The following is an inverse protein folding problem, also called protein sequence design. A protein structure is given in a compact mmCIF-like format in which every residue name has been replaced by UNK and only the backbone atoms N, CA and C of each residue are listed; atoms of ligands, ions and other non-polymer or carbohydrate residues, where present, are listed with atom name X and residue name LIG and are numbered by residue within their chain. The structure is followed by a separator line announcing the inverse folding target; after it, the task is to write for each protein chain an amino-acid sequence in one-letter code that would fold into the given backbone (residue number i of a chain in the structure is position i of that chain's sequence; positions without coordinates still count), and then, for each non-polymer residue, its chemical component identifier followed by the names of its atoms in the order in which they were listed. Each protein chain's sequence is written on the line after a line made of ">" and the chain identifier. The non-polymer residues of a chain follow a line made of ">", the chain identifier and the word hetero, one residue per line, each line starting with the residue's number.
data_IF_188242254328
#
_entry.id   IF_188242254328
#
_cell.length_a   1.000
_cell.length_b   1.000
_cell.length_c   1.000
_cell.angle_alpha   90.00
_cell.angle_beta   90.00
_cell.angle_gamma   90.00
#
_symmetry.space_group_name_H-M   'P 1'
#
loop_
_entity.id
_entity.type
_entity.pdbx_description
1 polymer ?
#
# COMPACT_ATOMS: atom_id res chain seq x y z
N UNK A 1 24.18 -15.27 -8.50
CA UNK A 1 23.29 -14.39 -8.07
C UNK A 1 21.71 -15.38 -7.37
N UNK A 2 21.60 -15.89 -8.33
CA UNK A 2 20.50 -16.74 -7.55
C UNK A 2 20.86 -17.25 -6.08
N UNK A 3 21.55 -17.89 -5.34
CA UNK A 3 21.90 -18.51 -4.35
C UNK A 3 21.28 -17.18 -3.23
N UNK A 4 22.22 -16.17 -3.44
CA UNK A 4 22.46 -14.63 -2.66
C UNK A 4 21.26 -14.02 -2.41
N UNK A 5 19.75 -14.05 -4.01
CA UNK A 5 18.54 -13.57 -3.93
C UNK A 5 17.42 -14.70 -3.24
N UNK A 6 17.73 -15.58 -2.74
CA UNK A 6 16.82 -16.73 -2.59
C UNK A 6 17.18 -16.78 -0.94
N UNK A 7 18.70 -16.71 -0.58
CA UNK A 7 18.85 -16.36 0.87
C UNK A 7 18.09 -15.03 1.33
N UNK A 8 18.59 -14.34 0.45
CA UNK A 8 17.91 -12.79 0.63
C UNK A 8 16.30 -12.89 1.05
N UNK A 9 15.54 -13.68 0.17
CA UNK A 9 14.04 -13.59 0.53
C UNK A 9 13.71 -14.40 1.50
N UNK A 10 14.52 -15.40 1.51
CA UNK A 10 14.11 -16.51 2.83
C UNK A 10 14.53 -15.24 3.65
N UNK A 11 15.54 -14.87 4.74
CA UNK A 11 15.68 -13.99 5.67
C UNK A 11 14.59 -13.39 5.69
N UNK A 12 14.40 -12.60 4.84
CA UNK A 12 13.60 -10.85 4.85
C UNK A 12 12.03 -11.70 5.08
N UNK A 13 10.92 -12.93 4.32
CA UNK A 13 10.07 -13.38 4.50
C UNK A 13 10.25 -13.77 6.04
N UNK A 14 10.97 -14.91 6.39
CA UNK A 14 10.79 -15.55 8.20
C UNK A 14 10.93 -13.90 8.69
N UNK A 15 11.90 -12.97 8.78
CA UNK A 15 11.80 -12.12 10.11
C UNK A 15 10.73 -11.26 9.81
N UNK A 16 9.97 -11.02 8.47
CA UNK A 16 8.84 -10.39 7.94
C UNK A 16 7.42 -10.80 9.12
N UNK A 17 7.54 -12.54 9.12
CA UNK A 17 6.58 -13.27 9.64
C UNK A 17 6.82 -13.03 11.08
N UNK A 18 8.34 -13.26 11.67
CA UNK A 18 8.48 -13.60 12.80
C UNK A 18 7.92 -12.17 13.37
N UNK A 19 8.23 -10.89 12.92
CA UNK A 19 8.04 -9.96 13.53
C UNK A 19 6.42 -9.48 13.81
N UNK A 20 6.02 -9.87 12.79
CA UNK A 20 4.13 -9.69 12.79
C UNK A 20 3.53 -10.45 13.98
N UNK A 21 3.97 -12.17 13.90
CA UNK A 21 3.69 -12.61 14.94
C UNK A 21 4.13 -12.89 16.58
N UNK A 22 5.38 -11.90 16.80
CA UNK A 22 5.58 -11.84 18.33
C UNK A 22 5.26 -10.95 18.47
N UNK A 23 4.91 -9.67 18.02
CA UNK A 23 4.59 -8.38 18.30
C UNK A 23 3.19 -7.76 17.27
N UNK A 24 2.00 -8.79 17.44
CA UNK A 24 0.53 -8.75 16.89
C UNK A 24 -0.36 -7.39 17.00
N UNK A 25 0.31 -6.77 18.33
CA UNK A 25 -0.32 -5.43 19.20
C UNK A 25 0.39 -4.06 18.58
N UNK A 26 1.59 -4.22 18.48
CA UNK A 26 2.64 -3.15 18.00
C UNK A 26 2.75 -2.69 16.52
N UNK A 27 1.59 -1.16 16.38
CA UNK A 27 1.68 -0.81 14.86
C UNK A 27 3.23 -1.11 13.95
N UNK A 28 4.08 -0.10 14.86
CA UNK A 28 5.29 -0.23 14.42
C UNK A 28 6.39 -1.50 13.86
N UNK A 29 5.50 -2.33 14.49
CA UNK A 29 6.42 -4.01 14.41
C UNK A 29 5.77 -4.71 13.46
N UNK A 30 4.02 -4.03 13.43
CA UNK A 30 3.64 -4.94 12.19
C UNK A 30 3.62 -4.17 10.77
N UNK A 31 3.98 -2.72 11.06
CA UNK A 31 4.50 -2.07 9.47
C UNK A 31 5.63 -2.68 9.14
N UNK A 32 7.07 -2.65 9.92
CA UNK A 32 7.90 -3.08 9.50
C UNK A 32 8.21 -4.54 9.18
N UNK A 33 7.28 -5.62 9.49
CA UNK A 33 7.06 -6.64 9.16
C UNK A 33 6.91 -6.92 8.07
N UNK A 34 5.41 -5.97 8.05
CA UNK A 34 4.64 -5.84 6.35
C UNK A 34 5.45 -5.58 5.38
N UNK A 35 6.83 -4.30 5.99
CA UNK A 35 7.65 -3.77 4.77
C UNK A 35 8.57 -4.64 4.44
N UNK A 36 8.60 -5.93 5.50
CA UNK A 36 9.59 -7.28 4.98
C UNK A 36 9.19 -7.92 3.96
N UNK A 37 7.53 -8.41 4.78
CA UNK A 37 7.06 -9.64 3.36
C UNK A 37 7.10 -8.79 2.19
N UNK A 38 6.55 -7.29 1.81
CA UNK A 38 6.97 -6.75 0.26
C UNK A 38 8.02 -6.71 0.25
N UNK A 39 9.10 -6.63 0.53
CA UNK A 39 10.59 -6.16 -0.28
C UNK A 39 10.76 -7.97 -0.65
N UNK A 40 10.67 -8.59 0.68
CA UNK A 40 10.43 -10.33 0.32
C UNK A 40 10.05 -10.34 -1.20
N UNK A 41 8.61 -10.15 -1.50
CA UNK A 41 7.54 -10.70 -2.63
C UNK A 41 8.54 -9.72 -3.70
N UNK A 42 9.13 -8.49 -3.50
CA UNK A 42 9.58 -7.60 -4.42
C UNK A 42 11.19 -8.37 -5.15
N UNK A 43 11.55 -9.28 -4.09
CA UNK A 43 13.26 -9.88 -4.72
C UNK A 43 12.65 -11.20 -5.55
N UNK A 44 11.66 -11.76 -4.92
CA UNK A 44 11.19 -13.07 -5.53
C UNK A 44 9.89 -12.59 -7.04
N UNK A 45 9.49 -11.49 -7.03
CA UNK A 45 9.05 -11.24 -8.31
C UNK A 45 10.04 -10.68 -9.26
N UNK A 46 10.90 -9.95 -8.84
CA UNK A 46 12.60 -10.01 -9.51
C UNK A 46 12.93 -10.83 -10.11
N UNK A 47 13.07 -11.98 -9.63
CA UNK A 47 13.49 -13.23 -10.41
C UNK A 47 12.95 -13.98 -11.22
N UNK A 48 11.95 -13.87 -11.30
CA UNK A 48 10.76 -14.44 -12.46
C UNK A 48 10.51 -13.59 -13.75
N UNK A 49 10.67 -12.35 -13.24
CA UNK A 49 9.86 -11.15 -14.30
C UNK A 49 10.11 -11.67 -15.48
N UNK A 50 11.75 -12.05 -16.29
CA UNK A 50 11.56 -12.41 -17.57
C UNK A 50 11.40 -13.96 -17.79
N UNK A 51 10.62 -15.23 -16.88
CA UNK A 51 9.61 -16.05 -17.29
C UNK A 51 8.51 -16.12 -17.06
N UNK A 52 7.60 -14.86 -16.83
CA UNK A 52 6.40 -14.94 -17.00
C UNK A 52 5.81 -14.64 -19.01
N UNK A 53 4.98 -15.85 -19.02
CA UNK A 53 4.67 -15.47 -20.19
C UNK A 53 3.52 -14.57 -20.59
N UNK A 54 3.22 -14.25 -21.30
CA UNK A 54 1.80 -12.79 -21.49
C UNK A 54 0.64 -14.06 -21.69
N UNK A 55 -0.15 -13.15 -21.03
CA UNK A 55 -0.53 -11.70 -20.96
C UNK A 55 -0.17 -11.20 -19.23
N UNK A 56 0.59 -11.85 -18.57
CA UNK A 56 0.88 -11.70 -17.31
C UNK A 56 2.68 -10.82 -17.22
N UNK A 57 3.18 -10.85 -18.11
CA UNK A 57 4.41 -10.15 -18.07
C UNK A 57 4.07 -8.61 -17.62
N UNK A 58 3.22 -8.06 -17.98
CA UNK A 58 2.86 -6.79 -17.78
C UNK A 58 2.14 -6.63 -16.27
N UNK A 59 1.27 -7.34 -16.06
CA UNK A 59 0.66 -7.44 -14.81
C UNK A 59 1.69 -7.71 -13.41
N UNK A 60 2.78 -8.33 -13.37
CA UNK A 60 3.96 -8.79 -13.06
C UNK A 60 4.46 -7.93 -12.38
N UNK A 61 5.03 -7.26 -13.75
CA UNK A 61 6.04 -6.15 -13.71
C UNK A 61 5.65 -4.96 -12.86
N UNK A 62 4.42 -4.88 -13.25
CA UNK A 62 3.38 -3.40 -12.37
C UNK A 62 3.59 -3.56 -11.06
N UNK A 63 3.31 -4.79 -10.46
CA UNK A 63 3.20 -5.82 -9.13
C UNK A 63 4.53 -5.39 -8.70
N UNK A 64 6.00 -6.16 -9.08
CA UNK A 64 7.11 -5.82 -8.72
C UNK A 64 7.86 -4.47 -8.53
N UNK A 65 7.22 -3.42 -9.69
CA UNK A 65 7.49 -1.93 -8.99
C UNK A 65 6.38 -1.80 -7.92
N UNK A 66 5.83 -1.91 -7.75
CA UNK A 66 4.91 -1.60 -6.57
C UNK A 66 5.16 -2.21 -4.98
N UNK A 67 5.65 -3.43 -5.01
CA UNK A 67 6.13 -3.95 -4.06
C UNK A 67 7.98 -3.55 -3.55
N UNK A 68 8.29 -3.08 -4.70
CA UNK A 68 9.61 -2.37 -4.43
C UNK A 68 9.47 -0.70 -3.33
N UNK A 69 8.15 0.07 -3.63
CA UNK A 69 8.20 1.08 -3.08
C UNK A 69 7.32 1.11 -2.05
N UNK A 70 6.51 0.10 -1.35
CA UNK A 70 5.23 -0.33 -0.44
C UNK A 70 6.29 -0.41 0.58
N UNK A 71 7.41 -0.76 0.35
CA UNK A 71 8.63 -0.91 1.99
C UNK A 71 8.93 0.39 2.34
N UNK A 72 9.62 1.01 1.74
CA UNK A 72 9.99 2.40 1.42
C UNK A 72 8.52 3.03 2.57
N UNK A 73 7.59 2.71 1.89
CA UNK A 73 6.32 3.84 2.83
C UNK A 73 5.94 2.85 4.28
N UNK A 74 6.16 1.48 4.17
CA UNK A 74 5.91 0.98 5.80
C UNK A 74 6.50 1.22 6.44
N UNK A 75 7.98 1.36 5.57
CA UNK A 75 9.41 1.68 7.42
C UNK A 75 9.11 3.35 7.43
N UNK A 76 8.45 3.99 6.60
CA UNK A 76 8.83 5.59 7.24
C UNK A 76 7.58 5.37 8.36
N UNK A 77 6.19 4.65 8.30
CA UNK A 77 5.03 4.44 9.07
C UNK A 77 5.81 3.97 10.46
N UNK A 78 6.69 3.47 10.26
CA UNK A 78 7.02 2.27 11.61
C UNK A 78 8.26 3.00 12.14
N UNK A 79 8.96 4.11 11.43
CA UNK A 79 9.85 5.02 11.68
C UNK A 79 9.21 5.86 12.52
N UNK A 80 7.81 6.21 12.84
CA UNK A 80 7.26 7.30 13.27
C UNK A 80 6.68 6.92 14.08
N UNK A 81 6.54 5.35 14.17
CA UNK A 81 6.19 5.23 16.07
C UNK A 81 7.65 5.08 16.94
N UNK A 82 8.42 5.26 16.27
CA UNK A 82 9.77 5.26 17.37
C UNK A 82 9.86 6.61 17.84
N UNK A 83 9.70 7.77 17.26
CA UNK A 83 9.79 9.15 17.28
C UNK A 83 9.05 9.77 18.53
N UNK A 84 9.21 10.19 19.60
CA UNK A 84 8.96 10.71 20.66
C UNK A 84 8.02 11.89 20.41
N UNK A 85 6.83 11.65 20.83
CA UNK A 85 5.97 12.69 20.54
C UNK A 85 5.44 12.77 19.01
N UNK A 86 5.69 11.63 18.21
CA UNK A 86 4.85 11.34 16.40
C UNK A 86 4.17 11.15 16.23
N UNK A 87 2.58 10.61 17.71
CA UNK A 87 1.43 10.32 17.08
C UNK A 87 0.50 11.12 16.60
N UNK A 88 1.12 12.48 16.37
CA UNK A 88 0.17 13.53 15.19
C UNK A 88 0.61 13.15 13.96
N UNK A 89 2.11 12.63 14.01
CA UNK A 89 2.44 12.84 12.40
C UNK A 89 1.99 11.54 11.95
N UNK A 90 2.23 10.09 12.84
CA UNK A 90 1.78 9.10 12.26
C UNK A 90 0.15 9.29 12.49
N UNK A 91 -0.36 10.02 12.93
CA UNK A 91 -1.96 9.75 12.30
C UNK A 91 -1.94 10.44 11.73
N UNK A 92 -1.06 11.48 10.63
CA UNK A 92 -1.35 12.56 10.07
C UNK A 92 -0.64 11.75 8.40
N UNK A 93 0.32 10.91 8.62
CA UNK A 93 0.75 9.68 7.77
C UNK A 93 -0.31 8.66 7.44
N UNK A 94 -0.48 8.11 8.28
CA UNK A 94 -1.75 7.15 8.17
C UNK A 94 -3.37 7.44 7.26
N UNK A 95 -3.54 8.70 7.55
CA UNK A 95 -4.23 9.63 6.70
C UNK A 95 -4.41 9.85 5.82
N UNK A 96 -3.15 10.10 5.11
CA UNK A 96 -2.65 10.81 4.04
C UNK A 96 -2.60 9.69 3.53
N UNK A 97 -1.70 8.42 3.58
CA UNK A 97 -1.47 7.03 2.76
C UNK A 97 -2.74 6.54 2.53
N UNK A 98 -3.97 6.48 3.89
CA UNK A 98 -5.70 5.54 3.09
C UNK A 98 -6.34 7.29 2.29
N UNK A 99 -5.95 8.29 2.02
CA UNK A 99 -6.20 9.17 1.43
C UNK A 99 -5.72 9.06 -0.07
N UNK A 100 -4.74 8.95 -0.43
CA UNK A 100 -3.93 9.48 -1.57
C UNK A 100 -4.31 7.94 -2.25
N UNK A 101 -3.56 6.76 -1.40
CA UNK A 101 -4.10 5.95 -1.83
C UNK A 101 -5.47 5.58 -3.19
N UNK A 102 -6.51 5.79 -2.17
CA UNK A 102 -7.40 5.87 -2.51
C UNK A 102 -8.08 6.95 -3.80
N UNK A 103 -7.53 7.96 -3.30
CA UNK A 103 -7.97 9.05 -4.34
C UNK A 103 -7.19 8.70 -6.12
N UNK A 104 -5.57 8.52 -5.58
CA UNK A 104 -4.65 7.67 -6.82
C UNK A 104 -5.93 6.72 -7.78
N UNK A 105 -5.90 5.73 -7.03
CA UNK A 105 -7.03 4.49 -7.27
C UNK A 105 -8.38 5.01 -8.07
N UNK A 106 -9.11 5.96 -7.60
CA UNK A 106 -10.53 6.47 -8.05
C UNK A 106 -10.09 7.20 -9.27
N UNK A 107 -8.70 8.24 -9.26
CA UNK A 107 -8.15 9.15 -10.09
C UNK A 107 -7.96 8.41 -11.75
N UNK A 108 -7.17 6.79 -11.15
CA UNK A 108 -6.86 6.30 -12.18
C UNK A 108 -7.85 5.22 -12.67
N UNK A 109 -8.79 4.85 -12.29
CA UNK A 109 -10.32 4.04 -12.58
C UNK A 109 -10.95 5.12 -13.46
N UNK A 110 -10.87 6.32 -13.77
CA UNK A 110 -11.71 7.26 -14.46
C UNK A 110 -10.58 7.40 -15.60
N UNK A 111 -9.60 7.70 -15.30
CA UNK A 111 -8.90 8.01 -16.44
C UNK A 111 -8.56 6.84 -17.19
N UNK A 112 -8.11 5.55 -17.07
CA UNK A 112 -7.72 4.90 -17.62
C UNK A 112 -8.72 4.45 -19.03
N UNK A 113 -9.94 4.20 -18.14
CA UNK A 113 -11.37 3.83 -19.69
C UNK A 113 -11.08 5.17 -20.70
N UNK A 114 -11.15 6.76 -20.07
CA UNK A 114 -11.25 7.85 -20.87
C UNK A 114 -10.30 8.02 -21.88
N UNK A 115 -8.70 7.31 -21.56
CA UNK A 115 -7.93 7.13 -22.31
C UNK A 115 -7.90 6.23 -23.35
N UNK A 116 -8.73 5.28 -22.99
CA UNK A 116 -9.18 4.27 -24.08
C UNK A 116 -8.08 2.91 -23.87
N UNK A 117 -7.62 3.10 -22.68
CA UNK A 117 -7.02 1.76 -22.31
C UNK A 117 -7.78 0.64 -21.91
N UNK A 118 -9.28 0.96 -21.45
CA UNK A 118 -9.73 0.42 -20.69
C UNK A 118 -11.22 0.40 -21.76
N UNK A 119 -12.11 -0.43 -22.11
CA UNK A 119 -13.79 -0.36 -22.73
C UNK A 119 -14.89 -0.87 -21.85
N UNK A 120 -14.81 -0.50 -21.04
CA UNK A 120 -16.27 -0.70 -19.33
C UNK A 120 -17.34 -1.03 -20.19
N UNK A 121 -17.97 -1.89 -20.23
CA UNK A 121 -19.71 -2.08 -20.65
C UNK A 121 -20.32 -1.37 -19.33
N UNK A 122 -21.53 -1.45 -19.75
CA UNK A 122 -22.64 -0.36 -18.62
C UNK A 122 -22.39 -0.63 -16.83
N UNK A 123 -22.05 -1.69 -16.48
CA UNK A 123 -21.84 -2.85 -15.52
C UNK A 123 -20.45 -1.66 -14.80
N UNK A 124 -19.62 -1.70 -15.99
CA UNK A 124 -18.42 -1.53 -15.24
C UNK A 124 -18.10 -0.10 -15.26
N UNK A 125 -18.98 1.04 -15.82
CA UNK A 125 -19.08 1.90 -15.17
C UNK A 125 -19.96 2.56 -14.32
N UNK A 126 -21.02 1.51 -14.26
CA UNK A 126 -21.82 1.68 -12.72
C UNK A 126 -21.54 1.22 -11.87
N UNK A 127 -20.02 0.56 -11.68
CA UNK A 127 -19.11 0.49 -10.28
C UNK A 127 -18.48 1.47 -10.22
N UNK A 128 -17.29 2.34 -11.37
CA UNK A 128 -16.18 3.14 -11.05
C UNK A 128 -17.41 3.93 -10.48
N UNK A 129 -18.45 4.65 -11.00
CA UNK A 129 -19.46 5.52 -10.39
C UNK A 129 -19.21 5.48 -9.28
N UNK A 130 -20.27 4.30 -8.78
CA UNK A 130 -20.51 4.13 -6.97
C UNK A 130 -19.38 3.89 -6.38
N UNK A 131 -17.93 3.36 -6.61
CA UNK A 131 -16.86 3.64 -6.00
C UNK A 131 -16.56 4.88 -5.54
N UNK A 132 -16.58 5.63 -6.60
CA UNK A 132 -15.90 7.51 -6.61
C UNK A 132 -17.31 8.41 -5.64
N UNK A 133 -18.25 7.94 -5.77
CA UNK A 133 -19.36 8.25 -4.77
C UNK A 133 -18.68 7.82 -3.20
N UNK A 134 -18.71 6.55 -3.35
CA UNK A 134 -17.84 5.94 -1.37
C UNK A 134 -16.33 6.65 -1.38
N UNK A 135 -15.57 6.81 -1.60
CA UNK A 135 -14.09 7.32 -2.07
C UNK A 135 -14.51 9.22 -1.34
N UNK A 136 -15.39 9.50 -2.28
CA UNK A 136 -16.06 11.13 -1.80
C UNK A 136 -16.55 11.10 -0.30
N UNK A 137 -17.76 10.06 -0.11
CA UNK A 137 -18.15 9.86 1.42
C UNK A 137 -17.01 9.94 2.37
N UNK A 138 -16.30 8.49 2.03
CA UNK A 138 -14.94 8.20 3.40
C UNK A 138 -14.36 9.78 3.39
N UNK A 139 -13.74 10.59 2.51
CA UNK A 139 -13.11 11.38 2.37
C UNK A 139 -13.53 12.80 3.02
N UNK A 140 -14.99 12.76 3.25
CA UNK A 140 -15.97 13.71 3.97
C UNK A 140 -15.73 13.42 5.05
N UNK A 141 -16.15 11.99 5.35
CA UNK A 141 -15.93 11.84 7.06
C UNK A 141 -14.74 11.48 7.82
N UNK A 142 -13.47 11.99 7.15
CA UNK A 142 -12.11 11.79 7.52
C UNK A 142 -12.15 12.92 7.42
N UNK A 143 -12.20 14.37 6.89
CA UNK A 143 -11.97 15.72 6.79
C UNK A 143 -13.02 16.07 7.92
N UNK A 144 -14.19 15.90 8.72
CA UNK A 144 -15.26 16.18 9.38
C UNK A 144 -14.45 15.27 11.03
N UNK A 145 -13.71 14.18 10.64
CA UNK A 145 -13.08 13.36 12.01
C UNK A 145 -12.21 14.30 12.33
N UNK A 146 -10.99 14.51 11.57
CA UNK A 146 -10.18 15.83 11.59
C UNK A 146 -10.28 16.85 11.73
N UNK A 147 -11.64 17.85 11.40
CA UNK A 147 -11.73 19.14 12.37
C UNK A 147 -12.49 19.08 13.94
N UNK A 148 -12.62 17.75 13.94
CA UNK A 148 -13.14 17.50 15.32
C UNK A 148 -12.03 16.66 16.14
N UNK A 149 -10.85 16.10 16.00
CA UNK A 149 -9.62 15.97 16.73
C UNK A 149 -8.58 17.14 17.04
N UNK A 150 -9.06 18.47 16.12
CA UNK A 150 -8.38 19.58 16.54
C UNK A 150 -8.97 20.49 17.49
N UNK A 151 -10.27 20.30 17.24
CA UNK A 151 -11.39 21.26 18.18
C UNK A 151 -11.44 20.46 19.71
N UNK A 152 -10.86 19.43 19.81
CA UNK A 152 -10.79 18.42 21.69
C UNK A 152 -9.51 19.38 22.59
N UNK A 153 -9.49 20.19 23.29
CA UNK A 153 -8.43 20.32 23.80
C UNK A 153 -8.23 18.95 24.69
N UNK A 154 -6.79 18.54 24.92
CA UNK A 154 -6.55 17.63 26.02
C UNK A 154 -7.02 17.03 27.68
#
# INVERSE_FOLDING_TARGET
>A
MLFAGVAAFGLTWWLGLYVIVREPRERGARRAGAGLLCYGLALAAWQVRGTVAEPWAAPVAAAATALTHLPALLWTGAVLTLVPGGERLERLWARAFTLDVNALWAVTSVILPLAGGLSPNALGIAFVVAQAVVVIVVAELQYIGLRRSVARPA
#
